data_IF_315566186236
#
_entry.id   IF_315566186236
#
_cell.length_a   1.000
_cell.length_b   1.000
_cell.length_c   1.000
_cell.angle_alpha   90.00
_cell.angle_beta   90.00
_cell.angle_gamma   90.00
#
_symmetry.space_group_name_H-M   'P 1'
#
loop_
_entity.id
_entity.type
_entity.pdbx_description
1 polymer ?
#
# COMPACT_ATOMS: atom_id res chain seq x y z
N UNK A 1 -2.84 -33.09 22.05
CA UNK A 1 -1.83 -32.03 20.85
C UNK A 1 -2.93 -31.87 19.78
N UNK A 2 -3.85 -32.88 19.05
CA UNK A 2 -4.47 -32.45 17.90
C UNK A 2 -5.39 -31.24 18.42
N UNK A 3 -6.45 -31.10 19.99
CA UNK A 3 -7.45 -30.07 19.75
C UNK A 3 -6.66 -28.38 19.94
N UNK A 4 -5.15 -28.74 19.91
CA UNK A 4 -4.52 -27.20 20.03
C UNK A 4 -4.02 -26.54 18.97
N UNK A 5 -3.94 -27.42 18.00
CA UNK A 5 -3.82 -27.42 16.82
C UNK A 5 -5.34 -26.70 16.25
N UNK A 6 -6.48 -27.41 16.08
CA UNK A 6 -7.69 -27.19 16.07
C UNK A 6 -8.49 -25.83 16.62
N UNK A 7 -8.01 -25.48 17.47
CA UNK A 7 -8.48 -24.16 18.02
C UNK A 7 -7.58 -22.98 17.34
N UNK A 8 -6.46 -22.96 17.40
CA UNK A 8 -5.56 -22.42 16.91
C UNK A 8 -5.96 -21.97 15.39
N UNK A 9 -6.49 -23.32 14.32
CA UNK A 9 -6.84 -23.27 13.06
C UNK A 9 -8.04 -22.29 13.23
N UNK A 10 -8.96 -22.33 14.33
CA UNK A 10 -10.15 -22.15 14.15
C UNK A 10 -10.46 -20.70 14.43
N UNK A 11 -9.41 -20.28 15.32
CA UNK A 11 -9.36 -18.70 15.92
C UNK A 11 -8.41 -18.24 14.52
N UNK A 12 -7.78 -17.98 13.49
CA UNK A 12 -6.77 -18.56 12.53
C UNK A 12 -8.46 -17.46 11.37
N UNK A 13 -9.45 -18.58 11.22
CA UNK A 13 -10.33 -18.76 10.58
C UNK A 13 -11.72 -17.39 10.68
N UNK A 14 -11.66 -17.22 12.50
CA UNK A 14 -12.84 -16.54 12.91
C UNK A 14 -11.75 -15.48 12.76
N UNK A 15 -10.54 -15.36 12.90
CA UNK A 15 -10.04 -13.66 12.87
C UNK A 15 -10.11 -13.14 11.13
N UNK A 16 -9.63 -14.17 10.39
CA UNK A 16 -10.13 -13.69 9.08
C UNK A 16 -11.60 -13.87 8.65
N UNK A 17 -12.34 -14.08 9.33
CA UNK A 17 -13.86 -14.33 9.04
C UNK A 17 -14.67 -12.88 9.52
N UNK A 18 -14.38 -12.38 10.76
CA UNK A 18 -14.90 -11.94 11.93
C UNK A 18 -13.93 -9.88 10.96
N UNK A 19 -12.48 -10.29 9.91
CA UNK A 19 -12.05 -9.03 9.28
C UNK A 19 -12.97 -9.04 8.63
N UNK A 20 -13.59 -9.99 7.36
CA UNK A 20 -14.42 -9.91 6.47
C UNK A 20 -16.00 -9.25 6.69
N UNK A 21 -16.42 -9.93 7.87
CA UNK A 21 -18.02 -9.18 7.97
C UNK A 21 -17.63 -7.80 8.71
N UNK A 22 -16.71 -7.64 8.82
CA UNK A 22 -16.50 -6.02 9.14
C UNK A 22 -16.29 -4.65 8.16
N UNK A 23 -15.79 -5.57 6.67
CA UNK A 23 -16.06 -4.76 5.33
C UNK A 23 -17.22 -4.57 5.47
N UNK A 24 -18.25 -5.22 5.34
CA UNK A 24 -19.28 -4.86 4.93
C UNK A 24 -20.19 -3.90 5.68
N UNK A 25 -20.20 -3.45 7.08
CA UNK A 25 -20.82 -2.24 7.72
C UNK A 25 -20.05 -1.21 7.60
N UNK A 26 -18.76 -1.09 7.17
CA UNK A 26 -18.26 0.25 6.81
C UNK A 26 -17.56 0.64 5.52
N UNK A 27 -19.01 1.14 4.37
CA UNK A 27 -18.71 2.30 3.93
C UNK A 27 -17.75 3.15 4.44
N UNK A 28 -16.84 3.52 4.62
CA UNK A 28 -16.76 5.03 5.31
C UNK A 28 -16.63 6.00 3.94
N UNK A 29 -17.11 7.10 4.43
CA UNK A 29 -17.19 8.26 3.63
C UNK A 29 -16.16 8.88 2.94
N UNK A 30 -15.90 8.27 1.76
CA UNK A 30 -14.67 8.78 1.28
C UNK A 30 -13.64 9.72 1.73
N UNK A 31 -12.70 8.73 2.36
CA UNK A 31 -11.59 8.92 3.24
C UNK A 31 -10.64 9.38 2.25
N UNK A 32 -10.20 11.05 2.11
CA UNK A 32 -9.57 11.32 1.06
C UNK A 32 -8.26 10.73 1.11
N UNK A 33 -7.60 10.00 0.58
CA UNK A 33 -5.75 10.22 0.32
C UNK A 33 -5.45 11.49 0.77
N UNK A 34 -4.41 11.87 1.70
CA UNK A 34 -3.78 12.96 2.38
C UNK A 34 -2.28 12.60 1.67
N UNK A 35 -1.83 13.40 1.05
CA UNK A 35 -0.30 12.73 0.89
C UNK A 35 0.77 13.42 2.25
N UNK A 36 0.33 14.41 2.87
CA UNK A 36 1.06 14.52 3.93
C UNK A 36 1.18 13.41 5.27
N UNK A 37 -0.16 13.60 5.17
CA UNK A 37 -0.91 12.35 6.64
C UNK A 37 0.23 11.00 6.08
N UNK A 38 0.14 10.50 5.03
CA UNK A 38 0.28 9.32 4.15
C UNK A 38 2.20 9.25 4.35
N UNK A 39 2.70 10.36 4.07
CA UNK A 39 4.19 10.61 4.10
C UNK A 39 4.38 10.41 5.86
N UNK A 40 3.72 11.30 6.63
CA UNK A 40 3.60 11.23 8.14
C UNK A 40 3.55 10.28 8.86
N UNK A 41 3.06 8.98 8.47
CA UNK A 41 2.72 7.44 8.04
C UNK A 41 3.98 6.80 8.14
N UNK A 42 4.37 6.85 7.03
CA UNK A 42 5.29 5.95 6.16
C UNK A 42 6.37 6.52 7.17
N UNK A 43 6.86 7.41 7.07
CA UNK A 43 7.96 8.01 7.78
C UNK A 43 7.98 7.91 9.21
N UNK A 44 6.86 7.36 10.24
CA UNK A 44 6.85 7.22 11.39
C UNK A 44 6.70 5.89 11.92
N UNK A 45 6.76 4.72 10.59
CA UNK A 45 6.86 3.81 11.12
C UNK A 45 7.72 2.60 10.23
N UNK A 46 8.78 3.59 9.33
CA UNK A 46 9.59 2.37 8.65
C UNK A 46 10.90 2.33 9.75
N UNK A 47 11.27 1.20 8.70
CA UNK A 47 12.25 0.53 9.60
C UNK A 47 13.65 1.48 9.76
N UNK A 48 14.46 1.30 11.43
CA UNK A 48 15.23 2.33 11.23
C UNK A 48 16.70 2.92 10.20
N UNK A 49 16.53 1.14 10.32
CA UNK A 49 18.35 1.14 9.56
C UNK A 49 18.00 1.29 7.69
N UNK A 50 16.32 0.82 7.40
CA UNK A 50 16.18 2.22 6.19
C UNK A 50 15.77 3.32 5.87
N UNK A 51 15.26 3.68 7.31
CA UNK A 51 15.47 4.81 7.49
C UNK A 51 16.22 5.93 7.72
N UNK A 52 17.66 5.46 7.68
CA UNK A 52 18.99 6.20 7.66
C UNK A 52 18.99 6.95 5.97
N UNK A 53 19.39 8.51 6.47
CA UNK A 53 19.65 9.18 5.78
C UNK A 53 18.42 9.48 4.10
N UNK A 54 17.14 9.07 4.61
CA UNK A 54 16.07 9.21 4.36
C UNK A 54 15.18 10.43 4.72
N UNK A 55 15.04 11.70 4.08
CA UNK A 55 13.89 12.79 4.31
C UNK A 55 12.28 12.38 4.13
N UNK A 56 11.40 13.16 5.07
CA UNK A 56 10.15 12.52 4.16
C UNK A 56 10.04 13.41 2.75
N UNK A 57 10.56 14.06 2.59
CA UNK A 57 10.52 14.51 0.79
C UNK A 57 10.73 13.80 0.13
N UNK A 58 11.92 12.51 0.05
CA UNK A 58 12.24 11.73 -0.40
C UNK A 58 10.89 10.51 -0.84
N UNK A 59 10.49 10.14 0.47
CA UNK A 59 9.16 9.79 1.01
C UNK A 59 7.96 9.94 0.04
N UNK A 60 7.88 11.10 -0.28
CA UNK A 60 7.04 11.91 -0.60
C UNK A 60 6.86 11.93 -2.07
N UNK A 61 8.21 11.68 -2.51
CA UNK A 61 8.94 11.69 -4.18
C UNK A 61 8.04 10.22 -4.95
N UNK A 62 8.67 9.29 -4.30
CA UNK A 62 8.38 7.61 -3.83
C UNK A 62 7.09 7.60 -3.94
N UNK A 63 5.65 7.59 -3.04
CA UNK A 63 4.30 8.11 -3.50
C UNK A 63 4.08 8.87 -4.61
N UNK A 64 4.62 9.93 -4.43
CA UNK A 64 3.72 10.81 -6.09
C UNK A 64 3.74 10.23 -7.36
N UNK A 65 5.23 9.23 -7.38
CA UNK A 65 5.08 8.50 -8.71
C UNK A 65 4.44 7.28 -8.68
N UNK A 66 4.43 6.23 -7.62
CA UNK A 66 3.33 5.40 -7.88
C UNK A 66 1.83 6.02 -7.61
N UNK A 67 1.53 7.24 -7.64
CA UNK A 67 -0.05 7.70 -7.49
C UNK A 67 0.12 8.39 -8.93
N UNK A 68 0.86 9.07 -9.33
CA UNK A 68 1.07 8.68 -11.40
C UNK A 68 0.92 8.03 -11.98
N UNK A 69 1.65 6.42 -11.85
CA UNK A 69 1.28 5.72 -12.38
C UNK A 69 -0.03 5.07 -12.27
N UNK A 70 -0.36 5.14 -10.81
CA UNK A 70 -2.04 4.82 -11.00
C UNK A 70 -2.80 5.66 -11.78
N UNK A 71 -2.84 7.08 -11.69
CA UNK A 71 -3.45 7.42 -12.75
C UNK A 71 -3.01 7.90 -14.25
N UNK A 72 -2.16 7.53 -14.27
CA UNK A 72 -1.50 7.11 -15.97
C UNK A 72 -2.43 5.71 -16.10
N UNK A 73 -2.43 4.41 -15.65
CA UNK A 73 -2.89 3.54 -15.26
C UNK A 73 -4.47 3.42 -15.62
N UNK A 74 -4.65 4.34 -14.61
CA UNK A 74 -6.70 4.84 -14.83
C UNK A 74 -7.22 5.28 -16.26
N UNK A 75 -6.39 6.37 -16.43
CA UNK A 75 -6.68 7.18 -18.04
C UNK A 75 -6.58 6.07 -18.95
N UNK A 76 -5.60 4.94 -19.08
CA UNK A 76 -5.08 3.87 -20.21
C UNK A 76 -6.78 3.08 -20.66
N UNK A 77 -7.11 3.16 -18.99
CA UNK A 77 -8.22 1.66 -18.96
C UNK A 77 -9.85 2.82 -19.17
N UNK A 78 -10.51 1.98 -20.10
CA UNK A 78 -11.91 2.37 -20.72
C UNK A 78 -12.66 1.75 -19.60
N UNK A 79 -12.49 1.52 -18.12
CA UNK A 79 -13.48 0.54 -17.89
C UNK A 79 -13.33 1.59 -16.01
N UNK A 80 -14.44 1.49 -14.98
CA UNK A 80 -14.24 1.66 -14.02
C UNK A 80 -13.96 0.76 -13.12
N UNK A 81 -12.67 -0.40 -13.80
CA UNK A 81 -12.16 -1.24 -12.58
C UNK A 81 -11.12 -0.32 -11.85
N UNK A 82 -11.28 -1.27 -10.20
CA UNK A 82 -10.24 -0.86 -9.63
C UNK A 82 -8.86 -1.13 -10.01
N UNK A 83 -8.17 0.15 -9.71
CA UNK A 83 -6.43 0.28 -10.27
C UNK A 83 -6.05 -0.42 -8.76
N UNK A 84 -5.33 -1.14 -8.78
CA UNK A 84 -4.17 -1.68 -7.67
C UNK A 84 -3.10 -0.49 -7.26
N UNK A 85 -2.92 -0.20 -6.41
CA UNK A 85 -2.20 0.79 -5.80
C UNK A 85 -0.97 -0.01 -4.85
N UNK A 86 -0.02 0.32 -4.81
CA UNK A 86 1.59 -0.04 -3.78
C UNK A 86 1.39 -1.40 -4.75
N UNK A 87 1.59 -1.06 -6.03
CA UNK A 87 1.68 -2.49 -6.63
C UNK A 87 3.34 -2.67 -7.00
N UNK A 88 4.01 -3.67 -7.47
CA UNK A 88 5.25 -3.91 -8.06
C UNK A 88 5.67 -3.37 -9.11
N UNK A 89 5.06 -3.04 -10.21
CA UNK A 89 4.68 -2.19 -11.00
C UNK A 89 4.71 -0.83 -10.94
N UNK A 90 3.81 -0.17 -10.27
CA UNK A 90 4.18 0.93 -9.19
C UNK A 90 5.94 1.45 -8.92
N UNK A 91 5.91 1.12 -8.21
CA UNK A 91 7.17 0.79 -7.55
C UNK A 91 8.58 0.57 -8.58
N UNK A 92 8.60 -0.43 -9.72
CA UNK A 92 9.39 -0.12 -10.67
C UNK A 92 9.64 1.17 -11.36
N UNK A 93 8.29 1.36 -11.54
CA UNK A 93 7.91 2.76 -12.69
C UNK A 93 8.13 3.96 -11.30
N UNK A 94 7.99 3.88 -9.93
CA UNK A 94 8.97 5.06 -9.01
C UNK A 94 9.99 4.71 -9.22
N UNK A 95 10.79 4.13 -8.74
CA UNK A 95 12.54 3.69 -9.04
C UNK A 95 12.95 4.52 -10.17
N UNK A 96 12.75 4.33 -11.77
CA UNK A 96 12.56 4.50 -12.87
C UNK A 96 12.49 5.63 -12.93
N UNK A 97 11.69 6.61 -12.70
CA UNK A 97 11.68 8.10 -12.30
C UNK A 97 12.36 8.63 -10.92
N UNK A 98 12.71 8.10 -9.97
CA UNK A 98 13.62 8.55 -9.19
C UNK A 98 14.74 8.86 -10.27
N UNK A 99 15.52 7.68 -10.95
CA UNK A 99 16.35 7.58 -11.43
C UNK A 99 16.61 8.75 -12.58
N UNK A 100 15.59 9.13 -13.31
CA UNK A 100 15.40 9.76 -14.81
C UNK A 100 15.87 11.55 -13.86
N UNK A 101 15.16 11.31 -12.71
CA UNK A 101 15.34 12.78 -11.68
C UNK A 101 16.63 12.74 -11.14
N UNK A 102 17.80 12.19 -10.99
CA UNK A 102 18.77 11.95 -10.42
C UNK A 102 18.92 11.49 -8.88
N UNK A 103 17.74 10.56 -8.77
CA UNK A 103 17.40 10.35 -7.37
C UNK A 103 17.92 8.70 -7.36
N UNK A 104 18.69 8.24 -6.17
CA UNK A 104 18.67 7.23 -6.38
C UNK A 104 18.12 6.09 -5.06
N UNK A 105 17.47 5.24 -5.08
CA UNK A 105 16.57 4.94 -3.78
C UNK A 105 16.96 3.24 -4.04
N UNK A 106 17.00 2.48 -3.07
CA UNK A 106 17.94 0.98 -2.83
C UNK A 106 16.10 0.60 -3.01
N UNK A 107 16.26 -0.71 -3.18
CA UNK A 107 15.30 -1.89 -3.60
C UNK A 107 13.87 -1.77 -2.51
N UNK A 108 14.86 -2.33 -1.05
CA UNK A 108 14.57 -2.54 0.05
C UNK A 108 13.89 -1.22 0.34
N UNK A 109 14.08 -0.24 -0.28
CA UNK A 109 13.37 1.63 0.52
C UNK A 109 12.00 1.54 -0.01
N UNK A 110 12.77 1.18 -1.69
CA UNK A 110 10.87 1.48 -2.18
C UNK A 110 9.86 0.24 -1.83
N UNK A 111 10.06 -0.48 -1.64
CA UNK A 111 9.48 -2.09 -1.18
C UNK A 111 8.67 -1.57 0.06
N UNK A 112 9.86 -0.92 1.25
CA UNK A 112 9.40 -0.29 2.38
C UNK A 112 8.03 0.30 2.51
N UNK A 113 8.53 1.66 1.65
CA UNK A 113 7.59 2.63 1.61
C UNK A 113 6.35 2.15 1.19
N UNK A 114 6.30 1.33 -0.36
CA UNK A 114 4.58 0.88 -0.44
C UNK A 114 4.38 0.00 0.35
N UNK A 115 5.05 -0.94 0.94
CA UNK A 115 4.29 -1.38 1.83
C UNK A 115 3.68 -0.86 3.13
N UNK A 116 4.03 0.16 3.66
CA UNK A 116 3.45 0.94 4.34
C UNK A 116 2.27 2.11 3.90
N UNK A 117 2.42 2.06 2.62
CA UNK A 117 1.91 2.95 1.92
C UNK A 117 0.13 2.40 1.78
N UNK A 118 0.38 0.25 1.30
CA UNK A 118 -0.48 -0.30 1.33
C UNK A 118 -1.42 -0.35 2.74
N UNK A 119 -0.76 -0.14 3.88
CA UNK A 119 -1.29 -0.08 5.56
C UNK A 119 -1.47 1.01 5.72
N UNK A 120 -1.36 2.72 4.74
CA UNK A 120 -2.09 3.22 5.37
C UNK A 120 -3.66 3.32 4.56
N UNK A 121 -3.27 2.92 3.27
CA UNK A 121 -4.63 2.96 2.22
C UNK A 121 -5.36 2.37 3.09
N UNK A 122 -4.92 1.01 3.45
CA UNK A 122 -6.00 0.22 4.52
C UNK A 122 -6.72 0.31 5.84
N UNK A 123 -5.80 1.18 6.17
CA UNK A 123 -6.58 2.42 8.01
C UNK A 123 -7.34 3.26 7.10
N UNK A 124 -7.52 3.52 6.03
CA UNK A 124 -8.38 4.31 5.03
C UNK A 124 -9.50 3.84 5.06
N UNK A 125 -10.01 2.11 4.58
CA UNK A 125 -10.56 1.00 4.22
C UNK A 125 -10.98 1.18 2.63
N UNK A 126 -9.33 1.87 2.32
CA UNK A 126 -9.22 2.16 0.52
C UNK A 126 -8.80 1.14 -0.05
N UNK A 127 -9.28 -0.29 0.14
CA UNK A 127 -8.64 -1.55 -0.24
C UNK A 127 -10.08 -2.01 -1.45
N UNK A 128 -9.38 -2.05 -2.38
CA UNK A 128 -10.53 -3.12 -3.06
C UNK A 128 -10.22 -4.66 -3.45
N UNK A 129 -10.97 -5.42 -3.16
CA UNK A 129 -10.81 -6.80 -3.79
C UNK A 129 -9.81 -7.24 -4.57
N UNK A 130 -8.60 -7.42 -4.49
CA UNK A 130 -7.67 -8.18 -5.38
C UNK A 130 -8.74 -9.03 -6.82
N UNK A 131 -8.33 -8.34 -7.99
CA UNK A 131 -8.77 -9.08 -9.09
C UNK A 131 -7.95 -10.32 -9.19
N UNK A 132 -8.18 -11.18 -8.80
CA UNK A 132 -8.10 -13.03 -8.90
C UNK A 132 -7.99 -13.12 -10.50
N UNK A 133 -6.94 -12.59 -11.78
CA UNK A 133 -7.41 -12.78 -12.88
C UNK A 133 -7.52 -14.14 -12.88
N UNK A 134 -8.42 -14.68 -14.00
CA UNK A 134 -8.73 -15.22 -14.53
C UNK A 134 -8.16 -15.85 -15.98
#
# INVERSE_FOLDING_TARGET
MAYVLFFALFGLLVAVGVGFAWQETRRPDSTVFGMREAVAYIYGRMDPGLKQGLRPSDIERIVGWELRYVDEQRRSRDSDEPVVVASLAGGAYAQQKAIEEGFTYDGPIIEEVLRLEAEYLASLGAVGEEVAGS
#
